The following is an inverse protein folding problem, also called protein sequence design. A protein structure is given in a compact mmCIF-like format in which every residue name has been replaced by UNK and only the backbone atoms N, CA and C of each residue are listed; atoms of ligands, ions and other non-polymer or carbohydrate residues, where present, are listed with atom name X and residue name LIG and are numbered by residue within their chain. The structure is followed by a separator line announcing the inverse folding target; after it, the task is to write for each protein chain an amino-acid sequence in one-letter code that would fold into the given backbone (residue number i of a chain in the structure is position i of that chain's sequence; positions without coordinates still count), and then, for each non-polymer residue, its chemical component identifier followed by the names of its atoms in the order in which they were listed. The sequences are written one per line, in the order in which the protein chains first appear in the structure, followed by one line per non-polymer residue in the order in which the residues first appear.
data_IF_219586501345
#
_entry.id   IF_219586501345
#
_cell.length_a   1.000
_cell.length_b   1.000
_cell.length_c   1.000
_cell.angle_alpha   90.00
_cell.angle_beta   90.00
_cell.angle_gamma   90.00
#
_symmetry.space_group_name_H-M   'P 1'
#
loop_
_entity.id
_entity.type
_entity.pdbx_description
1 polymer ?
#
# COMPACT_ATOMS: atom_id res chain seq x y z
N UNK A 1 20.28 3.33 8.37
CA UNK A 1 19.40 4.28 7.90
C UNK A 1 18.67 5.09 8.42
N UNK A 2 18.15 6.44 7.87
CA UNK A 2 17.07 6.90 8.75
C UNK A 2 15.84 6.77 8.05
N UNK A 3 14.64 6.58 8.80
CA UNK A 3 13.30 5.90 8.36
C UNK A 3 12.75 7.43 8.05
N UNK A 4 12.67 7.52 6.74
CA UNK A 4 11.73 8.63 5.91
C UNK A 4 10.75 8.68 5.19
N UNK A 5 9.70 9.65 5.55
CA UNK A 5 8.27 9.05 5.16
C UNK A 5 8.06 10.40 3.82
N UNK A 6 7.51 9.68 2.70
CA UNK A 6 7.05 10.57 1.87
C UNK A 6 5.85 10.78 1.47
N UNK A 7 5.24 11.68 0.79
CA UNK A 7 3.83 12.07 0.48
C UNK A 7 3.54 11.53 -0.75
N UNK A 8 2.15 10.32 -0.29
CA UNK A 8 1.70 9.26 -1.71
C UNK A 8 0.35 9.90 -1.89
N UNK A 9 -0.20 10.58 -2.92
CA UNK A 9 -1.39 10.93 -3.38
C UNK A 9 -2.13 9.49 -3.56
N UNK A 10 -3.50 9.68 -2.63
CA UNK A 10 -4.34 8.52 -3.38
C UNK A 10 -5.25 9.26 -4.37
N UNK A 11 -4.68 8.01 -5.68
CA UNK A 11 -5.54 8.39 -6.67
C UNK A 11 -6.72 7.79 -7.06
N UNK A 12 -6.81 6.36 -6.29
CA UNK A 12 -8.01 5.61 -6.70
C UNK A 12 -8.01 4.56 -4.79
N UNK A 13 -9.45 4.63 -5.02
CA UNK A 13 -10.41 3.87 -3.50
C UNK A 13 -11.54 3.22 -4.38
N UNK A 14 -11.09 1.88 -4.30
CA UNK A 14 -12.05 0.61 -5.13
C UNK A 14 -12.95 -0.07 -3.82
N UNK A 15 -14.44 -0.53 -3.94
CA UNK A 15 -14.31 -1.23 -2.49
C UNK A 15 -14.50 -2.84 -3.51
N UNK A 16 -13.71 -3.86 -2.55
CA UNK A 16 -13.74 -5.14 -3.18
C UNK A 16 -14.85 -6.31 -2.44
N UNK A 17 -14.91 -5.97 -0.82
CA UNK A 17 -16.03 -6.29 0.20
C UNK A 17 -17.12 -5.27 0.34
N UNK A 18 -17.86 -5.58 1.78
CA UNK A 18 -18.21 -5.00 3.00
C UNK A 18 -17.41 -4.25 3.66
N UNK A 19 -15.98 -5.01 3.25
CA UNK A 19 -15.36 -4.50 4.40
C UNK A 19 -14.21 -4.54 4.40
N UNK A 20 -13.43 -4.24 2.90
CA UNK A 20 -12.36 -4.00 2.52
C UNK A 20 -12.29 -3.31 1.35
N UNK A 21 -11.20 -2.34 0.59
CA UNK A 21 -11.02 -1.37 -0.14
C UNK A 21 -9.89 -1.80 -0.38
N UNK A 22 -9.13 -1.56 -1.92
CA UNK A 22 -7.88 -1.70 -2.63
C UNK A 22 -7.83 0.35 -2.77
N UNK A 23 -6.96 0.85 -2.38
CA UNK A 23 -6.51 1.95 -2.65
C UNK A 23 -5.18 2.12 -3.54
N UNK A 24 -5.36 3.21 -4.50
CA UNK A 24 -4.22 3.10 -5.53
C UNK A 24 -3.02 4.52 -4.88
N UNK A 25 -1.88 4.80 -5.06
CA UNK A 25 -1.36 5.72 -4.62
C UNK A 25 -0.45 6.20 -5.87
N UNK A 26 -0.09 7.50 -6.52
CA UNK A 26 0.43 7.95 -6.96
C UNK A 26 1.74 8.71 -5.81
N UNK A 27 2.96 8.51 -6.05
CA UNK A 27 3.87 8.80 -5.70
C UNK A 27 4.55 10.32 -6.83
N UNK A 28 4.92 11.74 -6.53
CA UNK A 28 5.47 12.04 -7.11
C UNK A 28 6.98 11.64 -8.06
N UNK A 29 7.10 12.32 -8.60
CA UNK A 29 8.22 11.51 -10.17
C UNK A 29 9.62 11.16 -9.15
N UNK A 30 9.73 12.84 -8.39
CA UNK A 30 11.20 13.49 -7.71
C UNK A 30 11.47 11.81 -6.70
N UNK A 31 10.14 10.94 -6.22
CA UNK A 31 10.33 9.94 -5.23
C UNK A 31 10.52 8.71 -5.78
N UNK A 32 9.61 8.65 -7.01
CA UNK A 32 9.25 7.43 -7.35
C UNK A 32 10.63 6.37 -7.37
N UNK A 33 12.03 6.66 -7.62
CA UNK A 33 13.03 5.61 -7.29
C UNK A 33 13.08 5.17 -6.00
N UNK A 34 12.68 5.64 -5.07
CA UNK A 34 12.64 5.19 -3.55
C UNK A 34 11.85 4.07 -3.52
N UNK A 35 10.86 3.77 -4.29
CA UNK A 35 9.53 3.28 -4.48
C UNK A 35 9.52 1.73 -5.43
N UNK A 36 10.55 1.73 -6.41
CA UNK A 36 10.97 0.22 -6.47
C UNK A 36 10.50 -0.93 -6.10
N UNK A 37 9.30 -1.80 -5.77
CA UNK A 37 9.55 -3.03 -5.16
C UNK A 37 9.29 -4.23 -5.61
N UNK A 38 9.65 -5.18 -5.32
CA UNK A 38 9.42 -6.62 -5.66
C UNK A 38 8.20 -7.33 -4.80
N UNK A 39 7.33 -7.95 -5.60
CA UNK A 39 6.42 -9.12 -5.12
C UNK A 39 6.45 -9.66 -3.77
N UNK A 40 5.58 -9.27 -3.07
CA UNK A 40 6.26 -9.76 -1.82
C UNK A 40 6.40 -8.79 -0.11
N UNK A 41 6.50 -7.43 -1.17
CA UNK A 41 6.89 -6.70 0.11
C UNK A 41 5.74 -5.55 0.38
N UNK A 42 6.16 -5.02 1.57
CA UNK A 42 4.60 -4.11 1.77
C UNK A 42 5.28 -3.02 2.31
N UNK A 43 4.20 -1.92 2.09
CA UNK A 43 4.54 -0.48 2.66
C UNK A 43 3.69 0.05 4.17
N UNK A 44 4.66 1.04 4.36
CA UNK A 44 4.33 1.41 6.81
C UNK A 44 4.12 2.32 6.10
N UNK A 45 2.48 2.93 6.45
CA UNK A 45 1.48 4.01 6.72
C UNK A 45 2.15 4.71 7.55
N UNK A 46 1.55 6.28 7.46
CA UNK A 46 1.62 7.39 8.78
C UNK A 46 0.61 8.29 8.48
N UNK A 47 -0.65 8.36 9.69
CA UNK A 47 -1.55 9.43 9.51
C UNK A 47 -1.89 9.61 11.07
N UNK A 48 -2.65 11.02 10.85
CA UNK A 48 -2.87 11.52 12.26
C UNK A 48 -4.41 11.48 12.05
N UNK A 49 -4.66 10.67 13.08
CA UNK A 49 -6.41 10.46 13.10
C UNK A 49 -6.99 10.52 14.33
N UNK A 50 -7.76 11.55 14.37
CA UNK A 50 -8.39 12.00 16.18
C UNK A 50 -7.31 12.15 16.73
N UNK A 51 -6.33 13.46 16.53
CA UNK A 51 -5.02 13.86 16.92
C UNK A 51 -3.94 13.15 17.46
N UNK A 52 -3.89 11.88 16.71
CA UNK A 52 -2.79 10.79 17.28
C UNK A 52 -2.47 9.82 16.09
N UNK A 53 -1.22 10.34 15.98
CA UNK A 53 -0.17 9.39 14.85
C UNK A 53 -0.31 7.59 15.14
N UNK A 54 -0.95 7.76 13.63
CA UNK A 54 -1.38 5.79 13.81
C UNK A 54 -0.13 5.46 12.69
N UNK A 55 0.89 4.74 12.97
CA UNK A 55 1.55 3.73 11.95
C UNK A 55 0.93 2.17 11.76
N UNK A 56 0.53 1.63 10.50
CA UNK A 56 0.31 0.14 9.82
C UNK A 56 1.29 0.06 8.63
N UNK A 57 1.16 -1.36 8.72
CA UNK A 57 1.79 -1.98 7.35
C UNK A 57 1.02 -2.81 6.71
N UNK A 58 0.49 -2.48 5.33
CA UNK A 58 0.37 -3.21 4.41
C UNK A 58 0.89 -4.01 2.85
N UNK A 59 0.74 -4.90 2.61
CA UNK A 59 1.49 -5.75 1.55
C UNK A 59 1.03 -5.10 0.24
N UNK A 60 2.24 -4.82 -0.89
CA UNK A 60 1.69 -4.34 -1.97
C UNK A 60 1.07 -5.54 -2.52
N UNK A 61 -0.37 -5.07 -3.85
CA UNK A 61 -0.92 -6.15 -4.24
C UNK A 61 -0.74 -5.48 -5.86
N UNK A 62 0.14 -4.81 -6.05
CA UNK A 62 -0.06 -4.55 -7.69
C UNK A 62 1.53 -4.99 -8.37
N UNK A 63 1.35 -5.32 -9.09
CA UNK A 63 2.65 -5.52 -9.94
C UNK A 63 4.16 -4.32 -10.08
N UNK A 64 4.94 -4.51 -10.05
CA UNK A 64 5.71 -3.60 -10.19
C UNK A 64 6.13 -2.92 -11.57
N UNK A 65 4.98 -3.39 -12.56
CA UNK A 65 5.39 -2.96 -13.77
C UNK A 65 4.17 -1.90 -14.14
N UNK A 66 3.61 -2.20 -12.53
CA UNK A 66 2.08 -0.86 -13.05
C UNK A 66 2.66 0.59 -12.92
N UNK A 67 3.46 1.14 -12.88
CA UNK A 67 3.86 2.41 -11.82
C UNK A 67 2.95 3.00 -10.94
N UNK A 68 1.86 2.03 -10.49
CA UNK A 68 1.34 2.31 -9.43
C UNK A 68 1.30 1.12 -8.18
N UNK A 69 1.03 1.87 -6.82
CA UNK A 69 1.10 1.20 -6.09
C UNK A 69 -0.03 1.01 -5.42
N UNK A 70 -0.68 -0.56 -5.46
CA UNK A 70 -1.57 -0.68 -4.71
C UNK A 70 -1.74 -1.32 -3.56
N UNK A 71 -2.75 -1.44 -2.65
CA UNK A 71 -2.87 -1.88 -1.06
C UNK A 71 -4.27 -2.48 -0.63
N UNK A 72 -4.56 -3.53 -0.28
CA UNK A 72 -5.81 -3.72 0.32
C UNK A 72 -5.78 -3.66 1.77
N UNK A 73 -6.83 -2.78 2.23
CA UNK A 73 -7.21 -2.57 3.56
C UNK A 73 -8.32 -3.56 3.87
N UNK A 74 -8.42 -4.17 4.45
CA UNK A 74 -9.56 -5.02 5.18
C UNK A 74 -9.79 -4.00 6.68
N UNK A 75 -10.86 -3.58 6.81
CA UNK A 75 -11.73 -2.97 8.19
C UNK A 75 -11.70 -3.77 9.68
N UNK A 76 -11.12 -3.83 10.33
CA UNK A 76 -10.64 -4.88 10.96
C UNK A 76 -11.84 -4.15 12.76
N UNK A 77 -12.47 -4.62 13.41
CA UNK A 77 -13.25 -4.09 14.63
C UNK A 77 -11.68 -3.30 15.47
N UNK A 78 -12.72 -1.57 15.92
CA UNK A 78 -11.51 -1.17 16.69
C UNK A 78 -10.35 -0.71 15.93
N UNK A 79 -10.31 -1.12 14.88
CA UNK A 79 -9.03 -0.63 13.95
C UNK A 79 -9.52 0.72 13.46
N UNK A 80 -7.80 1.76 14.23
CA UNK A 80 -8.15 3.21 13.69
C UNK A 80 -8.40 3.59 12.09
N UNK A 81 -6.73 2.59 11.95
CA UNK A 81 -5.97 3.32 10.70
C UNK A 81 -6.87 2.54 9.55
N UNK A 82 -7.28 1.24 9.53
CA UNK A 82 -8.45 0.47 9.07
C UNK A 82 -9.45 1.24 8.82
N UNK A 83 -10.43 1.53 9.48
CA UNK A 83 -11.49 2.27 9.37
C UNK A 83 -11.11 3.61 9.07
N UNK A 84 -10.46 4.70 9.02
CA UNK A 84 -10.16 5.63 8.00
C UNK A 84 -10.24 5.40 7.23
N UNK A 85 -9.28 4.28 6.44
CA UNK A 85 -8.97 4.30 5.20
C UNK A 85 -10.59 3.88 4.59
N UNK A 86 -11.21 2.59 5.29
CA UNK A 86 -12.51 2.41 4.55
C UNK A 86 -13.20 3.22 4.62
N UNK A 87 -13.99 3.94 5.56
CA UNK A 87 -14.61 4.95 5.74
C UNK A 87 -14.65 6.84 5.73
N UNK A 88 -13.26 7.15 5.46
CA UNK A 88 -13.24 8.95 5.80
C UNK A 88 -12.22 9.38 4.74
N UNK A 89 -11.31 8.32 4.60
CA UNK A 89 -10.25 8.56 3.09
C UNK A 89 -10.54 8.73 2.10
N UNK A 90 -10.84 9.64 1.28
CA UNK A 90 -11.14 9.92 0.12
C UNK A 90 -9.58 9.46 -1.26
N UNK A 91 -10.57 9.86 -2.58
CA UNK A 91 -9.34 10.13 -3.71
C UNK A 91 -9.06 11.32 -3.56
N UNK A 92 -7.67 11.90 -3.66
CA UNK A 92 -7.09 13.52 -3.56
C UNK A 92 -6.16 13.39 -2.52
N UNK A 93 -7.06 12.93 -0.99
CA UNK A 93 -5.98 12.84 -0.05
C UNK A 93 -4.50 12.40 0.00
N UNK A 94 -3.75 12.72 0.90
CA UNK A 94 -2.00 12.13 0.86
C UNK A 94 -2.13 12.00 1.79
N UNK A 95 -1.49 10.57 1.87
CA UNK A 95 -0.73 9.76 2.95
C UNK A 95 0.68 10.08 3.20
N UNK A 96 1.05 9.40 4.25
CA UNK A 96 3.01 9.44 4.41
C UNK A 96 2.79 8.07 4.58
N UNK A 97 4.35 7.58 3.43
CA UNK A 97 4.32 6.40 3.18
C UNK A 97 6.22 6.07 3.33
N UNK A 98 6.21 5.30 4.09
CA UNK A 98 7.77 5.01 3.74
C UNK A 98 8.37 4.02 1.96
N UNK A 99 9.19 4.04 1.85
CA UNK A 99 9.64 3.19 0.63
C UNK A 99 9.50 1.83 1.39
N UNK A 100 8.94 0.62 0.10
CA UNK A 100 8.71 -0.70 0.26
C UNK A 100 10.08 -1.44 0.99
N UNK A 101 9.16 -2.34 2.13
CA UNK A 101 10.36 -2.80 2.64
C UNK A 101 9.87 -4.55 2.96
N UNK A 102 10.66 -5.27 3.48
CA UNK A 102 10.35 -6.53 3.83
C UNK A 102 11.55 -7.35 2.71
N UNK A 103 11.99 -8.69 3.45
CA UNK A 103 12.87 -9.30 2.44
C UNK A 103 11.97 -11.00 1.68
N UNK A 104 11.14 -10.90 2.33
CA UNK A 104 10.14 -12.06 1.40
C UNK A 104 9.98 -11.33 0.05
N UNK A 105 10.61 -11.84 -0.91
CA UNK A 105 10.47 -11.87 -2.13
C UNK A 105 10.65 -12.67 -2.89
N UNK A 106 9.11 -12.91 -3.98
CA UNK A 106 8.70 -13.91 -4.64
C UNK A 106 9.73 -13.27 -6.27
N UNK A 107 11.16 -13.91 -6.95
CA UNK A 107 11.23 -14.05 -8.33
C UNK A 107 11.10 -15.05 -8.60
N UNK A 108 10.15 -15.06 -9.82
CA UNK A 108 9.61 -16.63 -10.29
C UNK A 108 10.90 -16.78 -10.92
N UNK A 109 11.49 -18.03 -10.94
CA UNK A 109 12.77 -18.35 -11.92
C UNK A 109 11.50 -18.84 -13.22
N UNK A 110 12.54 -18.20 -14.49
CA UNK A 110 11.47 -18.67 -15.57
C UNK A 110 11.24 -19.62 -16.31
N UNK A 111 11.39 -20.82 -15.26
CA UNK A 111 10.71 -21.94 -15.69
C UNK A 111 9.84 -22.57 -14.74
N UNK A 112 9.44 -22.11 -14.05
CA UNK A 112 7.98 -22.11 -13.54
C UNK A 112 6.60 -22.20 -14.76
N UNK A 113 6.81 -22.72 -15.61
CA UNK A 113 5.48 -23.13 -15.52
C UNK A 113 5.08 -24.47 -14.54
N UNK A 114 4.04 -24.27 -13.58
CA UNK A 114 3.14 -24.72 -13.01
C UNK A 114 2.37 -24.05 -11.94
N UNK A 115 1.43 -24.23 -12.07
CA UNK A 115 0.01 -24.11 -10.83
C UNK A 115 -0.62 -22.55 -10.61
N UNK A 116 -0.97 -22.11 -11.55
CA UNK A 116 -2.55 -21.25 -11.41
C UNK A 116 -3.96 -21.53 -11.36
N UNK A 117 -4.17 -22.98 -9.95
CA UNK A 117 -5.06 -24.04 -10.04
C UNK A 117 -6.69 -22.64 -10.68
N UNK A 118 -7.38 -22.82 -11.37
CA UNK A 118 -8.45 -22.40 -11.56
C UNK A 118 -9.65 -22.51 -11.06
#
# INVERSE_FOLDING_TARGET
MSVQFYPAKVVGKQQITADAVVITLAIAEVHQAHFAFKAGQYLTFKAIINGSEVRRSYSICSTPQSGLLQVGVKKVPEGVFSTYVNEVLEVGNTLEIMPPMGKFTHTPAANDYQHYVG
#
